data_IF_460102999928
#
_entry.id   IF_460102999928
#
_cell.length_a   1.000
_cell.length_b   1.000
_cell.length_c   1.000
_cell.angle_alpha   90.00
_cell.angle_beta   90.00
_cell.angle_gamma   90.00
#
_symmetry.space_group_name_H-M   'P 1'
#
loop_
_entity.id
_entity.type
_entity.pdbx_description
1 polymer ?
#
# COMPACT_ATOMS: atom_id res chain seq x y z
N UNK A 1 -18.80 -39.94 2.05
CA UNK A 1 -17.86 -40.96 0.80
C UNK A 1 -16.88 -39.70 1.07
N UNK A 2 -15.11 -40.86 0.94
CA UNK A 2 -14.01 -40.42 1.56
C UNK A 2 -13.54 -39.74 0.07
N UNK A 3 -13.63 -38.58 -0.42
CA UNK A 3 -12.98 -38.66 -2.08
C UNK A 3 -11.42 -38.53 -1.67
N UNK A 4 -10.51 -39.40 -2.43
CA UNK A 4 -8.93 -39.71 -1.97
C UNK A 4 -8.47 -38.84 -3.14
N UNK A 5 -7.43 -38.16 -2.69
CA UNK A 5 -6.40 -37.61 -3.70
C UNK A 5 -6.48 -37.50 -4.90
N UNK A 6 -6.43 -39.22 -5.32
CA UNK A 6 -6.51 -39.60 -6.35
C UNK A 6 -7.35 -39.09 -7.40
N UNK A 7 -9.22 -38.84 -6.87
CA UNK A 7 -10.19 -38.75 -7.30
C UNK A 7 -9.50 -36.88 -8.02
N UNK A 8 -9.29 -36.00 -6.83
CA UNK A 8 -8.94 -34.81 -7.12
C UNK A 8 -7.95 -34.93 -8.48
N UNK A 9 -6.87 -35.55 -8.57
CA UNK A 9 -6.23 -35.74 -9.40
C UNK A 9 -6.90 -35.98 -11.23
N UNK A 10 -7.48 -37.10 -10.69
CA UNK A 10 -8.31 -37.26 -11.60
C UNK A 10 -9.34 -36.41 -12.40
N UNK A 11 -9.67 -35.72 -11.32
CA UNK A 11 -11.03 -34.56 -11.86
C UNK A 11 -10.36 -33.11 -12.17
N UNK A 12 -9.16 -32.90 -11.96
CA UNK A 12 -8.39 -31.75 -12.17
C UNK A 12 -7.63 -31.88 -13.54
N UNK A 13 -7.12 -33.56 -14.03
CA UNK A 13 -6.59 -33.61 -14.95
C UNK A 13 -7.91 -33.70 -16.54
N UNK A 14 -8.74 -34.24 -15.97
CA UNK A 14 -10.43 -34.60 -17.15
C UNK A 14 -10.75 -32.85 -17.13
N UNK A 15 -10.71 -31.96 -16.34
CA UNK A 15 -11.30 -30.39 -16.48
C UNK A 15 -10.01 -30.00 -17.43
N UNK A 16 -9.00 -30.10 -17.17
CA UNK A 16 -7.19 -29.67 -17.56
C UNK A 16 -7.30 -29.97 -18.65
N UNK A 17 -8.51 -31.26 -19.45
CA UNK A 17 -7.38 -32.19 -20.75
C UNK A 17 -7.92 -30.95 -21.93
N UNK A 18 -9.01 -30.09 -21.93
CA UNK A 18 -9.70 -29.51 -23.09
C UNK A 18 -8.91 -27.95 -23.53
N UNK A 19 -8.53 -27.50 -22.39
CA UNK A 19 -7.58 -26.11 -22.04
C UNK A 19 -6.64 -26.02 -23.28
N UNK A 20 -7.18 -26.09 -24.86
CA UNK A 20 -5.90 -25.47 -25.53
C UNK A 20 -5.94 -24.24 -25.51
N UNK A 21 -4.73 -23.77 -24.94
CA UNK A 21 -4.23 -22.21 -25.02
C UNK A 21 -3.87 -21.56 -26.73
N UNK A 22 -4.84 -20.56 -26.73
CA UNK A 22 -5.05 -20.22 -27.97
C UNK A 22 -3.69 -20.04 -27.98
N UNK A 23 -3.49 -20.18 -29.92
CA UNK A 23 -2.12 -20.03 -30.11
C UNK A 23 -1.42 -19.25 -30.48
N UNK A 24 -2.25 -17.81 -30.14
CA UNK A 24 -1.79 -16.42 -30.21
C UNK A 24 -1.56 -15.97 -29.32
N UNK A 25 -1.92 -16.56 -27.88
CA UNK A 25 -1.97 -15.81 -26.19
C UNK A 25 -0.93 -15.22 -26.25
N UNK A 26 0.33 -15.66 -26.24
CA UNK A 26 1.89 -14.94 -26.00
C UNK A 26 2.01 -13.49 -26.84
N UNK A 27 1.20 -14.07 -28.11
CA UNK A 27 1.58 -12.95 -29.08
C UNK A 27 0.56 -11.62 -28.83
N UNK A 28 -0.68 -11.76 -28.12
CA UNK A 28 -1.68 -10.96 -27.25
C UNK A 28 -0.57 -10.61 -26.04
N UNK A 29 -0.35 -11.10 -25.34
CA UNK A 29 0.73 -10.44 -24.30
C UNK A 29 2.01 -10.15 -24.22
N UNK A 30 2.52 -10.24 -25.80
CA UNK A 30 3.61 -9.39 -26.11
C UNK A 30 2.61 -8.26 -26.59
N UNK A 31 1.55 -8.03 -27.60
CA UNK A 31 1.00 -6.73 -28.18
C UNK A 31 0.57 -5.98 -27.21
N UNK A 32 0.03 -6.26 -25.82
CA UNK A 32 -0.60 -5.67 -24.95
C UNK A 32 0.32 -5.44 -23.98
N UNK A 33 1.86 -5.56 -24.00
CA UNK A 33 3.10 -5.01 -23.31
C UNK A 33 3.32 -4.37 -24.25
N UNK A 34 3.39 -4.40 -25.30
CA UNK A 34 4.93 -3.29 -26.11
C UNK A 34 3.54 -2.12 -26.54
N UNK A 35 2.23 -2.04 -26.50
CA UNK A 35 1.17 -0.65 -26.58
C UNK A 35 0.99 -0.15 -25.45
N UNK A 36 1.48 -0.58 -24.18
CA UNK A 36 1.52 0.20 -22.74
C UNK A 36 3.17 0.95 -22.89
N UNK A 37 4.06 0.18 -23.40
CA UNK A 37 5.71 1.12 -23.43
C UNK A 37 5.67 2.06 -24.32
N UNK A 38 4.86 2.14 -25.61
CA UNK A 38 4.71 2.94 -26.70
C UNK A 38 4.23 4.28 -26.41
N UNK A 39 2.65 3.88 -25.22
CA UNK A 39 1.94 4.75 -24.82
C UNK A 39 2.55 5.36 -23.76
N UNK A 40 3.83 5.07 -23.15
CA UNK A 40 4.62 5.47 -22.20
C UNK A 40 5.71 6.47 -23.10
N UNK A 41 6.32 6.25 -23.85
CA UNK A 41 7.57 6.50 -24.46
C UNK A 41 6.57 8.21 -25.60
N UNK A 42 5.53 7.94 -25.57
CA UNK A 42 5.29 9.41 -26.43
C UNK A 42 4.34 10.39 -25.74
N UNK A 43 4.18 10.05 -24.02
CA UNK A 43 3.81 11.18 -22.95
C UNK A 43 5.33 11.18 -22.51
N UNK A 44 6.83 10.31 -23.21
CA UNK A 44 7.83 11.11 -22.42
C UNK A 44 8.05 12.35 -23.25
N UNK A 45 8.59 11.62 -24.94
CA UNK A 45 8.56 12.85 -25.98
C UNK A 45 8.39 14.17 -25.76
N UNK A 46 6.60 14.20 -25.35
CA UNK A 46 6.12 15.71 -25.29
C UNK A 46 6.41 16.78 -23.96
N UNK A 47 7.07 15.85 -23.12
CA UNK A 47 7.50 16.24 -21.66
C UNK A 47 8.83 17.09 -21.69
N UNK A 48 10.17 16.72 -22.75
CA UNK A 48 11.53 16.65 -22.57
C UNK A 48 12.07 18.30 -22.89
N UNK A 49 10.85 19.25 -23.59
CA UNK A 49 11.32 20.93 -23.41
C UNK A 49 11.77 21.56 -22.42
N UNK A 50 11.66 21.44 -20.91
CA UNK A 50 11.61 22.46 -20.35
C UNK A 50 11.66 21.84 -18.79
N UNK A 51 12.90 20.88 -18.72
CA UNK A 51 13.76 21.05 -16.98
C UNK A 51 15.17 21.05 -17.64
N UNK A 52 15.58 22.34 -17.54
CA UNK A 52 17.06 22.49 -17.35
C UNK A 52 17.00 22.97 -15.87
N UNK A 53 17.90 22.09 -15.09
CA UNK A 53 18.34 22.03 -13.81
C UNK A 53 18.15 20.55 -13.24
N UNK A 54 19.37 19.94 -13.37
CA UNK A 54 20.13 19.38 -12.19
C UNK A 54 19.64 17.62 -11.64
N UNK A 55 19.70 16.83 -12.88
CA UNK A 55 19.81 15.17 -13.11
C UNK A 55 20.22 14.41 -14.59
N UNK A 56 20.92 14.93 -15.44
CA UNK A 56 20.99 14.27 -16.51
C UNK A 56 21.67 13.59 -16.49
N UNK A 57 21.76 12.11 -16.14
CA UNK A 57 22.66 10.93 -16.27
C UNK A 57 21.71 9.96 -16.96
N UNK A 58 22.44 9.94 -18.52
CA UNK A 58 21.53 9.61 -19.32
C UNK A 58 22.78 8.14 -19.70
N UNK A 59 22.42 6.89 -18.94
CA UNK A 59 23.07 6.11 -19.51
C UNK A 59 23.20 5.39 -20.41
N UNK A 60 23.87 5.90 -21.54
CA UNK A 60 24.87 4.68 -23.16
C UNK A 60 25.29 3.56 -21.42
N UNK A 61 24.67 2.58 -22.30
CA UNK A 61 25.88 1.32 -22.41
C UNK A 61 26.48 1.07 -23.00
N UNK A 62 27.77 1.67 -23.13
CA UNK A 62 28.67 1.28 -23.76
C UNK A 62 29.70 0.02 -23.13
N UNK A 63 29.97 -1.39 -23.67
CA UNK A 63 30.60 -1.99 -23.24
C UNK A 63 31.65 -2.15 -22.86
N UNK A 64 32.71 -1.85 -22.01
CA UNK A 64 34.24 -2.71 -21.60
C UNK A 64 34.87 -1.63 -20.63
N UNK A 65 35.18 -1.90 -19.54
CA UNK A 65 36.05 -1.07 -18.64
C UNK A 65 35.35 0.27 -17.82
N UNK A 66 35.05 -0.43 -16.67
CA UNK A 66 34.87 0.34 -15.22
C UNK A 66 33.36 1.09 -15.29
N UNK A 67 32.23 0.32 -14.70
CA UNK A 67 31.07 1.26 -14.57
C UNK A 67 31.60 2.50 -13.49
N UNK A 68 31.17 3.85 -14.53
CA UNK A 68 31.30 4.67 -13.20
C UNK A 68 30.36 5.34 -12.28
N UNK A 69 31.16 5.24 -11.09
CA UNK A 69 30.02 4.75 -10.04
C UNK A 69 28.64 6.25 -10.50
N UNK A 70 27.86 5.44 -9.47
CA UNK A 70 26.41 6.59 -10.15
C UNK A 70 26.70 7.55 -8.87
N UNK A 71 26.48 9.35 -9.28
CA UNK A 71 26.71 10.30 -8.62
C UNK A 71 25.61 10.30 -7.60
N UNK A 72 25.63 10.41 -6.41
CA UNK A 72 24.49 10.61 -5.38
C UNK A 72 24.80 11.64 -4.61
N UNK A 73 23.88 13.14 -4.21
CA UNK A 73 23.86 13.91 -3.85
C UNK A 73 24.34 13.48 -2.11
N UNK A 74 23.60 12.57 -1.75
CA UNK A 74 23.26 11.96 -0.32
C UNK A 74 24.96 11.59 -0.08
N UNK A 75 25.95 10.91 -1.39
CA UNK A 75 27.19 10.27 -0.84
C UNK A 75 28.21 10.83 -0.88
N UNK A 76 28.03 12.07 -1.63
CA UNK A 76 29.21 13.29 -2.25
C UNK A 76 28.85 14.28 -1.34
N UNK A 77 28.20 15.28 -0.93
CA UNK A 77 27.53 16.02 -0.16
C UNK A 77 28.30 16.24 1.21
N UNK A 78 29.06 17.41 1.69
CA UNK A 78 29.21 17.30 3.51
C UNK A 78 28.64 16.71 4.39
N UNK A 79 28.79 16.24 5.36
CA UNK A 79 27.83 16.16 6.55
C UNK A 79 26.85 17.18 6.91
N UNK A 80 25.24 16.98 6.84
CA UNK A 80 24.84 18.43 7.26
C UNK A 80 24.43 18.26 9.22
N UNK A 81 23.50 19.24 9.48
CA UNK A 81 23.04 19.53 10.51
C UNK A 81 23.77 19.67 11.79
N UNK A 82 23.06 20.40 12.97
CA UNK A 82 23.78 20.98 14.06
C UNK A 82 25.33 20.23 15.20
N UNK A 83 25.00 18.47 14.84
CA UNK A 83 26.06 18.12 15.33
C UNK A 83 26.78 17.64 13.81
N UNK A 84 26.97 17.85 12.76
CA UNK A 84 28.09 17.60 12.01
C UNK A 84 29.55 17.80 11.94
N UNK A 85 29.78 18.89 12.99
CA UNK A 85 31.34 18.68 13.36
C UNK A 85 31.42 17.87 15.27
N UNK A 86 30.75 16.90 15.49
CA UNK A 86 30.89 16.59 16.48
C UNK A 86 31.49 15.49 16.05
N UNK A 87 32.30 14.99 16.10
CA UNK A 87 33.71 13.68 15.44
C UNK A 87 32.97 12.31 16.43
N UNK A 88 33.32 12.81 17.50
CA UNK A 88 33.33 11.64 18.57
C UNK A 88 31.59 11.33 18.06
N UNK A 89 30.72 11.80 18.04
CA UNK A 89 28.99 10.98 17.92
C UNK A 89 29.44 10.64 15.97
N UNK A 90 29.82 11.18 15.31
CA UNK A 90 30.09 10.78 13.98
C UNK A 90 30.70 9.57 14.04
N UNK A 91 31.86 9.48 14.97
CA UNK A 91 32.51 7.81 15.11
C UNK A 91 31.78 7.11 15.53
N UNK A 92 30.87 7.45 16.78
CA UNK A 92 29.46 6.55 17.17
C UNK A 92 28.60 5.85 16.28
N UNK A 93 28.59 6.89 15.43
CA UNK A 93 27.52 6.51 14.24
C UNK A 93 28.15 5.52 13.28
N UNK A 94 28.77 6.20 12.57
CA UNK A 94 29.88 5.27 11.90
C UNK A 94 29.83 3.51 12.17
N UNK A 95 30.13 3.54 13.69
CA UNK A 95 30.41 2.11 14.15
C UNK A 95 29.45 1.15 14.33
N UNK A 96 28.24 2.17 14.86
CA UNK A 96 26.72 1.18 15.04
C UNK A 96 26.38 0.87 13.67
N UNK A 97 26.46 1.59 12.70
CA UNK A 97 26.33 1.45 11.27
C UNK A 97 26.82 0.09 10.67
N UNK A 98 28.64 -0.07 10.91
CA UNK A 98 28.79 -1.01 10.41
C UNK A 98 28.95 -2.11 11.55
N UNK A 99 28.43 -2.25 12.63
CA UNK A 99 28.07 -3.51 13.73
C UNK A 99 26.54 -4.18 13.17
N UNK A 100 26.08 -3.06 12.70
CA UNK A 100 24.32 -3.08 12.04
C UNK A 100 24.62 -4.00 10.26
N UNK A 101 25.73 -3.86 9.87
CA UNK A 101 25.56 -4.46 7.99
C UNK A 101 25.12 -5.78 8.46
N UNK A 102 26.40 -6.73 9.09
CA UNK A 102 26.44 -7.81 9.44
C UNK A 102 27.25 -8.06 8.21
N UNK A 103 26.75 -9.18 7.25
CA UNK A 103 27.72 -9.68 5.95
C UNK A 103 27.02 -9.07 4.98
N UNK A 104 27.00 -7.55 4.83
CA UNK A 104 26.18 -6.71 3.48
C UNK A 104 27.56 -6.25 2.77
N UNK A 105 27.73 -6.57 1.66
CA UNK A 105 29.20 -6.20 1.37
C UNK A 105 28.64 -4.72 0.37
N UNK A 106 29.78 -4.08 1.19
CA UNK A 106 29.60 -2.73 1.08
C UNK A 106 31.16 -2.19 0.59
N UNK A 107 31.21 -0.81 -0.02
CA UNK A 107 32.09 -0.32 -0.43
C UNK A 107 32.62 1.05 -0.07
N UNK A 108 33.86 1.34 0.39
CA UNK A 108 34.38 2.97 0.82
C UNK A 108 33.64 3.08 2.50
N UNK A 109 34.22 3.85 3.42
CA UNK A 109 33.54 4.48 4.62
C UNK A 109 31.86 4.73 4.57
N UNK A 110 31.15 4.65 5.42
CA UNK A 110 30.09 5.30 5.65
C UNK A 110 30.61 6.55 5.97
N UNK A 111 29.20 7.11 5.05
CA UNK A 111 29.14 8.58 5.05
C UNK A 111 27.98 9.15 5.86
N UNK A 112 28.08 9.87 6.82
CA UNK A 112 27.12 10.68 7.84
C UNK A 112 26.57 11.47 6.78
N UNK A 113 25.05 11.53 6.27
CA UNK A 113 24.30 12.42 5.22
C UNK A 113 24.37 13.86 6.31
N UNK A 114 23.42 13.53 7.67
CA UNK A 114 22.84 14.29 7.86
C UNK A 114 23.28 14.46 9.70
N UNK A 115 23.59 14.52 10.55
CA UNK A 115 23.96 14.31 12.03
C UNK A 115 22.87 15.81 12.72
N UNK A 116 22.50 15.32 13.95
CA UNK A 116 21.52 16.27 14.66
C UNK A 116 20.81 15.99 15.87
N UNK A 117 20.24 17.14 16.50
CA UNK A 117 19.40 16.91 17.38
C UNK A 117 18.24 16.62 17.07
N UNK A 118 16.77 15.23 17.26
CA UNK A 118 15.81 15.48 17.48
C UNK A 118 15.21 15.58 18.25
N UNK A 119 13.47 15.98 18.12
CA UNK A 119 12.82 16.34 19.24
C UNK A 119 12.56 14.79 19.41
N UNK A 120 12.31 14.73 21.06
CA UNK A 120 11.79 13.69 21.68
C UNK A 120 12.75 12.33 21.72
N UNK A 121 13.81 12.78 20.57
CA UNK A 121 14.75 11.44 20.32
C UNK A 121 16.23 11.59 20.77
N UNK A 122 16.57 12.87 21.55
CA UNK A 122 17.90 13.41 21.44
C UNK A 122 18.70 13.48 20.09
N UNK A 123 19.40 12.72 20.27
CA UNK A 123 20.22 12.87 18.86
C UNK A 123 20.23 11.74 17.54
N UNK A 124 20.33 12.01 16.29
CA UNK A 124 20.03 11.14 15.34
C UNK A 124 20.95 11.60 14.13
N UNK A 125 21.17 10.68 13.20
CA UNK A 125 21.51 10.68 11.97
C UNK A 125 21.13 10.21 10.62
N UNK A 126 21.52 10.41 10.08
CA UNK A 126 21.30 9.55 8.03
C UNK A 126 22.37 9.13 7.80
N UNK A 127 22.75 8.30 7.40
CA UNK A 127 24.18 7.71 6.86
C UNK A 127 23.76 6.30 5.89
N UNK A 128 24.80 6.88 4.43
CA UNK A 128 24.57 6.29 3.54
C UNK A 128 25.93 5.53 3.11
N UNK A 129 26.21 4.82 2.42
CA UNK A 129 27.07 3.55 2.18
C UNK A 129 26.81 3.57 0.82
N UNK A 130 27.89 3.22 -0.43
CA UNK A 130 28.26 2.45 -1.57
C UNK A 130 28.03 1.29 -1.68
N UNK A 131 27.21 0.41 -2.28
CA UNK A 131 27.13 -1.04 -2.63
C UNK A 131 28.27 -1.54 -3.35
N UNK A 132 28.43 -2.62 -4.14
CA UNK A 132 28.55 -3.28 -5.22
C UNK A 132 27.29 -2.81 -6.03
N UNK A 133 27.47 -2.60 -7.29
CA UNK A 133 26.46 -2.39 -8.56
C UNK A 133 25.71 -3.40 -9.24
N UNK A 134 24.30 -3.86 -8.69
CA UNK A 134 23.42 -4.94 -8.98
C UNK A 134 22.23 -4.84 -9.85
N UNK A 135 21.80 -5.79 -10.86
CA UNK A 135 20.77 -5.54 -10.79
C UNK A 135 19.75 -5.82 -9.74
N UNK A 136 18.81 -4.65 -9.42
CA UNK A 136 17.88 -4.92 -8.19
C UNK A 136 16.67 -5.26 -8.42
N UNK A 137 16.23 -5.05 -9.92
CA UNK A 137 14.53 -5.54 -9.92
C UNK A 137 14.57 -5.85 -11.59
N UNK A 138 13.59 -6.56 -12.20
CA UNK A 138 13.09 -7.19 -13.35
C UNK A 138 12.72 -5.85 -14.29
N UNK A 139 12.65 -4.78 -13.79
CA UNK A 139 12.80 -3.44 -14.98
C UNK A 139 13.85 -2.39 -15.00
N UNK A 140 15.45 -3.37 -14.46
CA UNK A 140 16.66 -3.06 -15.03
C UNK A 140 17.13 -1.62 -13.83
N UNK A 141 16.95 -1.44 -12.83
CA UNK A 141 16.81 -1.11 -11.21
C UNK A 141 18.24 -1.47 -10.70
N UNK A 142 19.17 -0.52 -10.67
CA UNK A 142 20.74 -0.69 -10.18
C UNK A 142 20.72 -0.45 -8.45
N UNK A 143 20.77 -1.30 -7.68
CA UNK A 143 21.60 -1.19 -6.57
C UNK A 143 22.77 -0.49 -6.36
N UNK A 144 22.98 0.84 -6.06
CA UNK A 144 24.27 1.77 -5.65
C UNK A 144 24.68 1.99 -4.24
N UNK A 145 23.75 1.80 -3.49
CA UNK A 145 24.06 2.51 -2.03
C UNK A 145 22.89 1.88 -1.10
N UNK A 146 23.19 1.66 -0.02
CA UNK A 146 22.42 1.62 0.88
C UNK A 146 22.18 3.09 2.03
N UNK A 147 21.07 3.48 2.35
CA UNK A 147 20.95 4.72 3.38
C UNK A 147 19.76 3.83 4.35
N UNK A 148 20.53 4.59 5.55
CA UNK A 148 19.62 4.52 7.04
C UNK A 148 19.26 5.35 8.07
N UNK A 149 18.46 5.47 8.97
CA UNK A 149 17.93 6.57 9.79
C UNK A 149 19.13 6.09 11.39
N UNK A 150 19.55 6.48 11.96
CA UNK A 150 20.49 6.09 13.10
C UNK A 150 19.67 7.19 14.55
N UNK A 151 19.01 6.49 15.35
CA UNK A 151 18.74 7.18 16.52
C UNK A 151 19.73 7.46 17.91
N UNK A 152 19.63 8.10 18.72
CA UNK A 152 20.26 7.83 19.73
C UNK A 152 18.61 7.10 20.64
N UNK A 153 19.70 6.17 21.08
CA UNK A 153 18.04 5.43 22.59
C UNK A 153 19.21 5.71 24.18
N UNK A 154 18.12 4.56 25.03
CA UNK A 154 19.11 4.93 26.26
C UNK A 154 19.85 3.31 26.45
N UNK A 155 19.38 2.39 25.00
CA UNK A 155 20.67 1.52 25.19
C UNK A 155 21.74 1.59 24.26
N UNK A 156 21.58 3.26 23.54
CA UNK A 156 22.72 3.51 22.43
C UNK A 156 22.54 3.48 21.64
N UNK A 157 22.79 4.13 20.34
CA UNK A 157 22.84 4.00 19.26
C UNK A 157 22.32 3.23 18.01
N UNK A 158 21.18 3.15 18.15
CA UNK A 158 20.11 2.18 17.07
C UNK A 158 20.21 2.54 15.67
N UNK A 159 20.50 1.94 14.70
CA UNK A 159 19.92 1.62 13.43
C UNK A 159 18.93 1.04 12.87
N UNK A 160 17.94 2.34 12.66
CA UNK A 160 16.30 2.02 12.35
C UNK A 160 16.01 0.89 11.31
N UNK A 161 16.85 1.60 10.13
CA UNK A 161 16.49 0.99 9.04
C UNK A 161 17.92 0.38 8.15
N UNK A 162 17.64 0.04 7.05
CA UNK A 162 18.73 -0.45 5.97
C UNK A 162 17.96 -0.29 4.31
N UNK A 163 18.01 0.71 3.85
CA UNK A 163 17.39 0.66 2.32
C UNK A 163 18.15 0.76 1.21
N UNK A 164 18.14 -0.23 0.49
CA UNK A 164 18.46 -0.37 -0.88
C UNK A 164 18.58 1.73 -2.09
N UNK A 165 19.24 1.94 -2.03
CA UNK A 165 19.53 3.35 -3.13
C UNK A 165 19.26 2.86 -4.45
N UNK A 166 18.25 2.67 -5.34
CA UNK A 166 18.19 2.27 -6.68
C UNK A 166 18.08 3.40 -7.17
N UNK A 167 18.66 3.39 -8.83
CA UNK A 167 18.46 4.10 -9.53
C UNK A 167 16.89 4.09 -10.07
N UNK A 168 16.37 5.42 -10.59
CA UNK A 168 15.34 6.05 -10.97
C UNK A 168 14.00 5.19 -9.92
N UNK A 169 14.64 5.16 -8.77
CA UNK A 169 13.49 4.96 -8.08
C UNK A 169 13.51 6.48 -7.16
N UNK A 170 12.29 7.06 -6.06
CA UNK A 170 12.09 7.55 -4.80
C UNK A 170 13.41 7.00 -3.74
N UNK A 171 14.30 7.24 -3.93
CA UNK A 171 14.77 6.64 -2.81
C UNK A 171 14.91 8.20 -1.66
N UNK A 172 13.93 8.58 -1.32
CA UNK A 172 13.62 9.46 -0.28
C UNK A 172 13.31 8.52 0.76
N UNK A 173 13.95 9.30 2.06
CA UNK A 173 14.23 8.40 3.60
C UNK A 173 13.19 9.31 4.31
N UNK A 174 12.30 8.69 4.74
CA UNK A 174 11.27 9.12 5.91
C UNK A 174 11.38 7.93 6.95
N UNK A 175 11.78 8.22 7.97
CA UNK A 175 11.48 7.73 9.15
C UNK A 175 10.73 7.70 10.41
N UNK A 176 10.12 6.77 11.35
CA UNK A 176 9.85 7.65 12.26
C UNK A 176 10.23 7.23 13.61
N UNK A 177 11.12 8.03 14.28
CA UNK A 177 11.73 7.43 15.32
C UNK A 177 11.37 8.08 17.08
N UNK A 178 12.36 7.20 17.89
CA UNK A 178 11.62 7.54 19.46
C UNK A 178 11.05 6.26 19.66
N UNK A 179 10.93 5.66 21.09
CA UNK A 179 10.23 4.83 21.37
C UNK A 179 8.83 4.65 21.65
N UNK A 180 8.42 5.84 21.18
CA UNK A 180 6.91 5.48 20.60
C UNK A 180 6.58 5.62 19.23
N UNK A 181 7.38 6.26 18.32
CA UNK A 181 7.48 6.68 16.80
C UNK A 181 6.52 7.85 16.81
N UNK A 182 6.44 8.74 17.47
CA UNK A 182 5.58 10.00 17.89
C UNK A 182 6.48 11.04 16.84
N UNK A 183 7.61 10.82 16.18
CA UNK A 183 8.53 11.52 15.25
C UNK A 183 8.48 11.18 13.92
N UNK A 184 8.56 11.89 12.88
CA UNK A 184 8.95 11.68 11.55
C UNK A 184 9.98 12.62 11.52
N UNK A 185 10.70 11.77 10.61
CA UNK A 185 11.97 12.64 10.08
C UNK A 185 12.15 12.42 9.12
N UNK A 186 11.80 13.51 8.02
CA UNK A 186 11.79 13.49 6.52
C UNK A 186 13.44 14.12 6.00
N UNK A 187 14.40 13.37 5.06
CA UNK A 187 15.32 13.79 4.45
C UNK A 187 15.21 14.23 3.35
N UNK A 188 15.69 15.97 3.43
CA UNK A 188 15.59 16.41 1.98
C UNK A 188 16.40 15.53 1.11
N UNK A 189 15.82 15.13 -0.11
CA UNK A 189 16.61 14.53 -1.05
C UNK A 189 16.57 15.57 -2.49
N UNK A 190 16.31 16.88 -2.28
CA UNK A 190 15.82 18.06 -3.33
C UNK A 190 14.77 17.87 -3.55
N UNK A 191 13.37 17.31 -3.64
CA UNK A 191 12.29 17.20 -4.00
C UNK A 191 11.61 18.55 -3.06
N UNK A 192 10.47 18.87 -3.89
CA UNK A 192 9.19 19.42 -2.67
C UNK A 192 8.67 18.35 -2.33
N UNK A 193 8.95 18.06 -0.85
CA UNK A 193 7.86 17.06 -0.49
C UNK A 193 7.25 17.21 0.70
N UNK A 194 6.07 17.30 0.46
CA UNK A 194 4.96 17.49 1.60
C UNK A 194 4.00 16.58 2.51
N UNK A 195 3.85 16.64 3.28
CA UNK A 195 3.07 16.32 4.77
C UNK A 195 2.04 16.76 4.62
N UNK A 196 1.12 15.41 5.43
CA UNK A 196 -0.08 15.73 5.62
C UNK A 196 -0.18 14.56 6.81
N UNK A 197 -0.55 15.70 7.82
CA UNK A 197 -1.45 14.34 9.28
C UNK A 197 -2.60 13.78 9.43
N UNK A 198 -3.46 13.96 8.35
CA UNK A 198 -4.71 13.49 8.74
C UNK A 198 -5.22 12.79 7.78
N UNK A 199 -5.71 12.08 7.73
CA UNK A 199 -7.05 11.07 6.64
C UNK A 199 -8.31 11.83 6.94
N UNK A 200 -9.24 12.32 5.88
CA UNK A 200 -10.44 12.66 5.86
C UNK A 200 -11.31 12.05 4.44
N UNK A 201 -12.55 11.75 4.35
CA UNK A 201 -13.06 11.27 3.63
C UNK A 201 -14.29 12.35 2.65
N UNK A 202 -13.97 12.38 1.64
CA UNK A 202 -14.90 13.13 1.02
C UNK A 202 -16.30 12.25 0.97
N UNK A 203 -17.23 12.76 0.67
CA UNK A 203 -19.25 12.84 0.83
C UNK A 203 -18.83 11.80 -0.07
N UNK A 204 -18.61 11.54 -0.56
CA UNK A 204 -18.60 10.44 -1.94
C UNK A 204 -17.61 8.96 -1.92
N UNK A 205 -16.87 9.37 -0.26
CA UNK A 205 -15.98 8.14 0.37
C UNK A 205 -14.70 8.55 -0.33
N UNK A 206 -14.30 9.31 -1.08
CA UNK A 206 -12.63 9.33 -1.55
C UNK A 206 -11.88 9.68 -0.88
N UNK A 207 -10.23 9.59 -0.47
CA UNK A 207 -9.60 10.12 0.60
C UNK A 207 -9.06 10.96 0.05
N UNK A 208 -9.47 12.00 1.20
CA UNK A 208 -8.83 13.69 0.87
C UNK A 208 -7.76 13.68 1.83
N UNK A 209 -6.74 14.19 1.68
CA UNK A 209 -5.47 14.63 2.14
C UNK A 209 -5.05 16.62 2.03
N UNK A 210 -4.95 17.00 2.84
CA UNK A 210 -4.75 18.14 2.96
C UNK A 210 -2.68 18.37 3.10
N UNK A 211 -2.14 18.58 2.21
CA UNK A 211 -1.16 18.31 1.93
C UNK A 211 -0.10 20.13 2.29
N UNK A 212 0.68 20.03 3.47
CA UNK A 212 1.29 21.09 3.52
C UNK A 212 2.98 21.09 3.21
N UNK A 213 4.12 21.46 2.76
CA UNK A 213 4.85 21.64 2.51
C UNK A 213 6.22 21.78 3.57
N UNK A 214 6.80 20.94 3.61
CA UNK A 214 8.03 20.81 5.01
C UNK A 214 9.11 21.99 4.80
N UNK A 215 9.61 22.25 6.20
CA UNK A 215 10.52 23.16 6.16
C UNK A 215 11.92 22.47 6.90
N UNK A 216 12.97 22.03 5.49
CA UNK A 216 14.10 21.54 5.52
C UNK A 216 15.10 22.52 6.10
N UNK A 217 15.00 24.08 6.18
CA UNK A 217 15.96 24.56 6.51
C UNK A 217 16.22 25.05 7.76
N UNK A 218 14.79 24.72 8.79
CA UNK A 218 15.77 24.75 9.97
C UNK A 218 16.42 23.76 10.69
N UNK A 219 16.65 22.64 10.06
CA UNK A 219 17.34 21.82 10.83
C UNK A 219 18.35 21.42 9.78
N UNK A 220 18.83 22.20 8.67
CA UNK A 220 19.65 21.94 7.53
C UNK A 220 19.68 20.59 6.60
N UNK A 221 18.30 20.51 6.06
CA UNK A 221 18.11 19.28 5.32
C UNK A 221 17.37 18.39 5.81
N UNK A 222 17.05 18.56 6.93
CA UNK A 222 15.75 17.37 7.60
C UNK A 222 14.79 17.87 8.14
N UNK A 223 14.02 17.47 7.68
CA UNK A 223 12.51 18.04 9.07
C UNK A 223 12.01 17.14 9.42
N UNK A 224 11.22 17.99 10.66
CA UNK A 224 11.16 17.02 11.78
C UNK A 224 9.22 17.46 11.77
N UNK A 225 8.50 16.73 11.96
CA UNK A 225 6.96 16.15 12.02
C UNK A 225 6.68 15.68 13.17
N UNK A 226 6.41 16.11 14.46
CA UNK A 226 5.47 15.23 15.69
C UNK A 226 3.98 14.57 14.95
N UNK A 227 3.82 13.71 15.32
CA UNK A 227 3.08 12.61 14.94
C UNK A 227 1.97 11.69 15.89
N UNK A 228 1.03 12.01 15.82
CA UNK A 228 0.13 10.70 16.90
C UNK A 228 0.81 9.12 16.44
N UNK A 229 1.52 9.13 17.45
CA UNK A 229 1.93 7.52 17.36
C UNK A 229 0.32 6.60 17.46
N UNK A 230 0.74 5.38 16.58
CA UNK A 230 -0.54 4.84 16.99
C UNK A 230 0.35 3.00 17.05
N UNK A 231 -0.31 1.94 17.55
CA UNK A 231 0.89 0.68 17.48
C UNK A 231 0.75 0.12 15.62
N UNK A 232 -0.54 0.25 15.55
CA UNK A 232 -1.04 -0.69 14.60
C UNK A 232 -1.42 0.06 13.25
N UNK A 233 -1.33 1.84 13.06
CA UNK A 233 -1.69 2.24 12.19
C UNK A 233 -0.63 3.96 11.91
N UNK A 234 -0.56 4.42 10.67
CA UNK A 234 0.63 5.49 10.53
C UNK A 234 -0.58 6.37 9.96
N UNK A 235 -1.00 7.67 10.40
CA UNK A 235 -2.10 8.54 9.81
C UNK A 235 -1.20 9.28 8.89
N UNK A 236 -0.35 9.64 9.04
CA UNK A 236 0.30 10.47 8.02
C UNK A 236 0.60 9.99 6.71
N UNK A 237 0.44 11.03 5.29
CA UNK A 237 1.32 10.38 4.16
C UNK A 237 2.12 11.64 3.69
N UNK A 238 3.07 11.08 2.54
CA UNK A 238 4.00 12.19 2.31
C UNK A 238 3.67 11.80 0.57
N UNK A 239 4.24 12.95 0.02
CA UNK A 239 4.21 13.13 -1.37
C UNK A 239 4.89 14.26 -1.54
N UNK A 240 6.06 13.52 -2.91
CA UNK A 240 6.71 14.77 -3.71
C UNK A 240 5.89 15.27 -4.91
N UNK A 241 5.72 16.66 -5.02
CA UNK A 241 5.11 17.41 -6.22
C UNK A 241 5.93 16.64 -7.46
N UNK A 242 6.76 16.39 -7.52
CA UNK A 242 7.29 16.14 -8.90
C UNK A 242 7.56 14.36 -8.64
N UNK A 243 7.12 13.81 -9.96
CA UNK A 243 7.44 12.31 -9.72
C UNK A 243 8.71 12.19 -9.82
N UNK A 244 9.06 11.10 -9.69
CA UNK A 244 10.47 10.04 -9.75
C UNK A 244 10.47 9.20 -11.15
N UNK A 245 11.51 8.71 -11.55
CA UNK A 245 11.55 8.29 -13.13
C UNK A 245 10.20 7.50 -13.58
N UNK A 246 9.72 7.09 -12.97
CA UNK A 246 8.83 5.86 -12.75
C UNK A 246 6.55 6.64 -12.88
N UNK A 247 7.14 7.78 -12.64
CA UNK A 247 5.66 8.53 -12.32
C UNK A 247 5.44 8.58 -11.03
N UNK A 248 5.81 8.06 -10.29
CA UNK A 248 5.41 7.91 -8.58
C UNK A 248 5.99 8.77 -8.14
N UNK A 249 4.61 9.79 -7.34
CA UNK A 249 5.38 10.70 -6.54
C UNK A 249 5.23 10.21 -4.79
N UNK A 250 5.25 8.85 -4.85
CA UNK A 250 5.17 8.34 -2.80
C UNK A 250 6.19 8.57 -2.32
N UNK A 251 6.63 9.07 -1.24
CA UNK A 251 7.66 8.61 -0.76
C UNK A 251 7.79 8.00 0.30
N UNK A 252 8.91 6.84 0.58
CA UNK A 252 8.98 5.60 1.28
C UNK A 252 9.32 6.39 2.47
N UNK A 253 8.93 5.32 3.52
CA UNK A 253 9.30 5.10 4.74
C UNK A 253 9.87 3.89 4.88
N UNK A 254 11.32 4.62 5.50
CA UNK A 254 12.02 3.55 5.65
C UNK A 254 12.68 2.20 6.38
N UNK A 255 11.38 2.63 7.50
CA UNK A 255 11.58 2.12 8.12
C UNK A 255 10.22 1.09 8.36
N UNK A 256 9.40 1.03 7.14
CA UNK A 256 8.09 0.46 7.44
C UNK A 256 7.99 -1.20 7.42
N UNK A 257 9.10 -1.94 6.91
CA UNK A 257 9.12 -3.31 7.39
C UNK A 257 9.37 -3.65 8.67
N UNK A 258 10.34 -2.84 9.56
CA UNK A 258 10.19 -3.14 11.14
C UNK A 258 8.96 -2.86 11.61
N UNK A 259 8.27 -1.41 11.00
CA UNK A 259 7.24 -1.21 12.12
C UNK A 259 6.05 -2.41 11.61
N UNK A 260 5.81 -3.56 10.59
CA UNK A 260 5.34 -3.96 10.18
C UNK A 260 5.44 -4.99 11.19
N UNK A 261 6.41 -5.84 11.32
CA UNK A 261 7.56 -7.04 12.24
C UNK A 261 6.97 -6.75 13.33
N UNK A 262 7.01 -5.46 14.38
CA UNK A 262 6.29 -4.97 15.40
C UNK A 262 5.21 -5.01 15.62
N UNK A 263 4.05 -4.97 14.64
CA UNK A 263 2.90 -5.02 14.63
C UNK A 263 2.20 -6.64 14.64
N UNK A 264 3.04 -7.15 14.82
CA UNK A 264 3.10 -8.84 15.15
C UNK A 264 2.46 -9.54 14.17
N UNK A 265 3.59 -8.93 12.84
CA UNK A 265 2.92 -9.48 11.78
C UNK A 265 3.92 -10.33 10.57
N UNK A 266 5.57 -10.62 11.40
CA UNK A 266 6.14 -10.92 10.69
C UNK A 266 6.55 -12.67 10.31
N UNK A 267 5.20 -13.03 9.60
CA UNK A 267 5.67 -14.07 8.70
C UNK A 267 4.84 -13.63 7.04
N UNK A 268 5.23 -14.40 6.23
CA UNK A 268 4.68 -14.21 4.95
C UNK A 268 3.22 -13.40 4.67
N UNK A 269 3.10 -12.45 4.60
CA UNK A 269 1.77 -11.59 4.38
C UNK A 269 0.85 -12.09 3.68
N UNK A 270 -0.10 -13.00 3.83
CA UNK A 270 -1.04 -13.16 2.86
C UNK A 270 -1.46 -11.82 2.53
N UNK A 271 -1.66 -11.49 1.35
CA UNK A 271 -2.11 -10.38 1.06
C UNK A 271 -3.92 -10.12 1.32
N UNK A 272 -4.07 -9.54 1.37
CA UNK A 272 -5.81 -8.78 2.07
C UNK A 272 -6.61 -9.54 1.34
N UNK A 273 -7.03 -10.60 1.79
CA UNK A 273 -8.09 -11.59 1.40
C UNK A 273 -9.03 -10.63 0.40
N UNK A 274 -9.31 -10.56 -0.32
CA UNK A 274 -10.07 -10.03 -0.83
C UNK A 274 -11.81 -11.15 -0.90
N UNK A 275 -12.51 -10.93 -0.01
CA UNK A 275 -13.53 -12.00 -0.14
C UNK A 275 -14.58 -11.55 -1.65
N UNK A 276 -14.32 -12.65 -2.70
CA UNK A 276 -15.39 -12.00 -3.62
C UNK A 276 -16.57 -13.27 -3.81
N UNK A 277 -17.65 -12.74 -3.59
CA UNK A 277 -19.38 -13.27 -3.47
C UNK A 277 -20.14 -12.57 -4.81
N UNK A 278 -20.03 -13.59 -6.12
CA UNK A 278 -21.35 -13.37 -6.88
C UNK A 278 -22.51 -14.32 -7.09
N UNK A 279 -23.29 -13.02 -6.65
CA UNK A 279 -25.04 -13.54 -6.71
C UNK A 279 -25.67 -13.81 -7.79
N UNK A 280 -26.78 -14.11 -7.54
CA UNK A 280 -27.71 -14.33 -9.05
C UNK A 280 -27.59 -13.41 -9.98
N UNK A 281 -27.36 -13.63 -11.53
CA UNK A 281 -27.32 -12.50 -12.43
C UNK A 281 -25.52 -12.12 -12.08
N UNK A 282 -24.93 -12.44 -11.76
CA UNK A 282 -23.55 -11.57 -11.33
C UNK A 282 -22.29 -12.44 -13.08
N UNK A 283 -22.98 -12.88 -13.70
CA UNK A 283 -22.17 -13.68 -14.76
C UNK A 283 -22.25 -12.62 -15.83
N UNK A 284 -22.90 -11.63 -16.07
CA UNK A 284 -22.69 -10.05 -16.39
C UNK A 284 -21.68 -9.51 -16.16
N UNK A 285 -21.36 -9.14 -14.94
CA UNK A 285 -20.40 -8.66 -14.22
C UNK A 285 -18.88 -8.31 -15.04
N UNK A 286 -18.47 -7.57 -14.84
CA UNK A 286 -16.73 -7.02 -15.84
C UNK A 286 -15.66 -8.18 -14.69
N UNK A 287 -14.02 -8.16 -15.12
CA UNK A 287 -13.48 -8.76 -14.37
C UNK A 287 -12.52 -8.08 -13.94
N UNK A 288 -11.45 -8.19 -13.29
CA UNK A 288 -10.97 -7.75 -12.73
C UNK A 288 -10.00 -6.71 -13.58
N UNK A 289 -9.57 -5.64 -12.84
CA UNK A 289 -9.52 -3.98 -13.99
C UNK A 289 -11.00 -3.23 -13.87
N UNK A 290 -12.08 -3.49 -13.26
CA UNK A 290 -13.41 -3.30 -13.67
C UNK A 290 -13.56 -1.77 -13.40
N UNK A 291 -14.46 -0.92 -13.73
CA UNK A 291 -14.42 0.27 -13.42
C UNK A 291 -15.65 0.59 -11.95
N UNK A 292 -15.88 -0.70 -11.80
CA UNK A 292 -16.69 -0.90 -10.62
C UNK A 292 -15.99 -1.32 -9.55
N UNK A 293 -14.59 -1.83 -9.72
CA UNK A 293 -13.65 -2.06 -8.42
C UNK A 293 -12.60 -0.87 -8.17
N UNK A 294 -13.54 -0.44 -6.70
CA UNK A 294 -12.63 1.01 -6.49
C UNK A 294 -11.29 0.60 -5.99
N UNK A 295 -10.78 -0.42 -5.62
CA UNK A 295 -9.27 -1.03 -5.42
C UNK A 295 -8.22 0.14 -6.23
N UNK A 296 -8.82 -0.03 -7.53
CA UNK A 296 -7.93 0.25 -8.99
C UNK A 296 -8.39 1.92 -8.92
N UNK A 297 -9.20 2.22 -8.49
CA UNK A 297 -10.50 3.53 -8.91
C UNK A 297 -9.43 5.01 -8.90
N UNK A 298 -9.17 5.98 -8.82
CA UNK A 298 -8.38 7.21 -8.63
C UNK A 298 -9.07 7.48 -7.85
N UNK A 299 -8.42 7.96 -6.03
CA UNK A 299 -9.27 8.75 -5.24
C UNK A 299 -9.88 7.81 -3.90
N UNK A 300 -9.78 6.68 -4.54
CA UNK A 300 -10.53 5.16 -3.20
C UNK A 300 -9.44 5.03 -2.77
N UNK A 301 -8.03 4.69 -2.83
CA UNK A 301 -7.25 4.31 -2.41
C UNK A 301 -6.09 5.51 -1.65
N UNK A 302 -5.49 5.79 -0.69
CA UNK A 302 -4.57 6.42 -0.07
C UNK A 302 -3.20 6.24 -0.83
N UNK A 303 -2.84 6.37 -1.91
CA UNK A 303 -2.11 6.65 -2.79
C UNK A 303 -0.57 6.73 -2.04
N UNK A 304 -0.58 7.54 -1.16
CA UNK A 304 0.45 8.66 -0.30
C UNK A 304 0.66 8.25 1.47
N UNK A 305 -0.10 7.31 1.57
CA UNK A 305 -0.41 6.84 3.20
C UNK A 305 0.38 5.54 3.21
N UNK A 306 0.83 5.18 4.46
CA UNK A 306 1.62 3.93 4.82
C UNK A 306 0.56 2.91 5.41
N UNK A 307 0.31 1.74 4.69
CA UNK A 307 -0.36 0.59 5.50
C UNK A 307 0.39 -0.24 6.68
N UNK A 308 0.65 -0.28 7.97
CA UNK A 308 1.15 -1.47 8.42
C UNK A 308 0.39 -2.56 8.84
N UNK A 309 -0.76 -2.63 8.86
CA UNK A 309 -1.69 -3.83 8.82
C UNK A 309 -2.58 -4.29 7.86
N UNK A 310 -2.49 -5.67 7.15
CA UNK A 310 -3.81 -5.17 5.90
C UNK A 310 -5.10 -4.74 5.94
N UNK A 311 -5.72 -4.13 4.93
CA UNK A 311 -6.70 -3.91 5.02
C UNK A 311 -7.85 -5.18 5.78
N UNK A 312 -8.57 -4.75 6.66
CA UNK A 312 -9.62 -5.63 7.01
C UNK A 312 -9.85 -6.63 5.89
N UNK A 313 -9.96 -7.33 5.39
CA UNK A 313 -11.15 -8.27 4.16
C UNK A 313 -11.82 -7.46 3.14
N UNK A 314 -11.29 -6.79 2.29
CA UNK A 314 -12.25 -6.35 1.68
C UNK A 314 -13.55 -7.35 1.15
N UNK A 315 -14.82 -7.04 1.36
CA UNK A 315 -16.31 -7.71 0.91
C UNK A 315 -16.72 -7.02 -0.85
N UNK A 316 -16.38 -7.53 -1.45
CA UNK A 316 -16.70 -7.67 -3.04
C UNK A 316 -18.23 -8.30 -3.70
N UNK A 317 -19.10 -8.11 -3.00
CA UNK A 317 -20.05 -8.34 -3.40
C UNK A 317 -20.95 -8.00 -4.93
N UNK A 318 -21.06 -8.73 -5.81
CA UNK A 318 -21.77 -8.61 -7.53
C UNK A 318 -22.54 -9.46 -6.88
N UNK A 319 -23.99 -8.60 -7.91
CA UNK A 319 -25.28 -9.94 -8.48
C UNK A 319 -26.01 -8.31 -9.93
N UNK A 320 -27.50 -9.33 -9.75
CA UNK A 320 -27.76 -8.41 -10.33
C UNK A 320 -29.34 -8.43 -10.00
N UNK A 321 -30.01 -7.39 -9.56
CA UNK A 321 -31.35 -7.04 -9.22
C UNK A 321 -32.90 -7.98 -9.83
N UNK A 322 -34.11 -7.70 -9.43
CA UNK A 322 -34.97 -8.38 -10.18
C UNK A 322 -35.17 -7.85 -11.47
N UNK A 323 -35.21 -6.83 -11.45
CA UNK A 323 -34.90 -5.32 -13.01
C UNK A 323 -33.62 -5.37 -13.72
N UNK A 324 -32.75 -6.50 -13.65
CA UNK A 324 -31.61 -6.90 -14.12
C UNK A 324 -30.43 -6.04 -13.92
N UNK A 325 -30.64 -4.32 -13.19
CA UNK A 325 -29.83 -3.34 -13.35
C UNK A 325 -28.63 -4.42 -12.36
N UNK A 326 -27.17 -4.29 -12.73
CA UNK A 326 -26.07 -4.82 -12.11
C UNK A 326 -25.62 -3.84 -10.34
N UNK A 327 -25.79 -4.59 -9.91
CA UNK A 327 -24.58 -3.54 -8.44
C UNK A 327 -23.38 -4.34 -8.06
N UNK A 328 -22.48 -3.33 -7.35
CA UNK A 328 -21.93 -4.07 -6.40
C UNK A 328 -21.65 -3.30 -5.46
N UNK A 329 -21.84 -4.57 -4.18
CA UNK A 329 -21.04 -4.01 -3.06
C UNK A 329 -19.69 -4.09 -2.37
N UNK A 330 -19.45 -3.10 -2.22
CA UNK A 330 -17.46 -3.30 -1.71
C UNK A 330 -17.36 -2.52 -0.44
N UNK A 331 -16.63 -2.99 0.59
CA UNK A 331 -15.90 -2.36 1.35
C UNK A 331 -14.33 -1.95 1.44
N UNK A 332 -14.29 -0.45 1.79
CA UNK A 332 -12.71 -0.28 1.55
C UNK A 332 -12.19 0.17 2.81
N UNK A 333 -10.99 -0.86 3.72
CA UNK A 333 -10.28 -0.40 4.63
C UNK A 333 -9.40 0.99 3.98
N UNK A 334 -9.15 2.04 5.00
CA UNK A 334 -8.06 2.86 4.53
C UNK A 334 -7.24 2.82 5.68
N UNK A 335 -5.89 3.91 5.74
CA UNK A 335 -4.75 3.90 6.32
C UNK A 335 -4.83 4.08 7.60
N UNK A 336 -6.49 4.34 8.05
CA UNK A 336 -6.86 4.70 9.47
C UNK A 336 -7.70 3.88 10.05
N UNK A 337 -7.82 2.04 9.47
CA UNK A 337 -8.50 1.62 10.16
C UNK A 337 -9.97 1.37 9.77
N UNK A 338 -10.76 2.47 8.99
CA UNK A 338 -11.81 2.58 8.90
C UNK A 338 -12.58 2.02 7.34
N UNK A 339 -13.19 1.27 7.36
CA UNK A 339 -13.98 0.70 6.50
C UNK A 339 -15.31 1.45 6.05
N UNK A 340 -15.02 1.99 4.77
CA UNK A 340 -15.98 2.54 4.09
C UNK A 340 -17.17 1.30 3.11
N UNK A 341 -18.38 1.28 3.03
CA UNK A 341 -19.17 0.65 2.44
C UNK A 341 -19.52 1.28 1.20
N UNK A 342 -19.42 0.89 0.11
CA UNK A 342 -20.08 1.08 -1.49
C UNK A 342 -21.17 0.34 -1.80
N UNK A 343 -21.91 1.27 -2.44
CA UNK A 343 -22.87 0.75 -3.48
C UNK A 343 -22.74 1.40 -5.31
N UNK A 344 -22.29 0.58 -5.95
CA UNK A 344 -22.92 1.05 -7.41
C UNK A 344 -24.48 0.05 -7.95
N UNK A 345 -25.21 0.67 -8.43
CA UNK A 345 -26.22 0.14 -9.40
C UNK A 345 -26.50 0.92 -10.44
N UNK A 346 -26.70 -0.22 -11.30
CA UNK A 346 -26.96 0.18 -13.27
C UNK A 346 -25.48 0.36 -14.04
N UNK A 347 -24.94 1.38 -13.12
CA UNK A 347 -23.55 2.05 -12.86
C UNK A 347 -22.79 1.92 -12.33
N UNK A 348 -20.94 2.01 -12.57
CA UNK A 348 -20.10 2.27 -11.68
C UNK A 348 -20.03 3.53 -10.74
N UNK A 349 -20.78 4.45 -10.38
CA UNK A 349 -20.15 5.40 -9.98
C UNK A 349 -21.11 4.77 -8.42
N UNK A 350 -20.14 4.79 -7.29
CA UNK A 350 -20.39 4.41 -6.17
C UNK A 350 -21.36 5.55 -5.44
N UNK A 351 -22.02 4.90 -4.08
CA UNK A 351 -23.05 5.58 -3.58
C UNK A 351 -22.08 5.38 -2.53
N UNK A 352 -21.27 5.85 -1.07
CA UNK A 352 -21.13 5.69 0.36
C UNK A 352 -22.28 5.73 1.17
N UNK A 353 -22.06 4.88 1.52
CA UNK A 353 -23.47 3.98 2.58
C UNK A 353 -23.25 4.51 3.96
N UNK A 354 -21.83 4.78 4.54
CA UNK A 354 -21.14 4.44 5.63
C UNK A 354 -19.73 3.89 5.96
N UNK A 355 -19.81 3.71 7.30
CA UNK A 355 -18.47 3.29 7.82
C UNK A 355 -18.56 1.92 8.88
N UNK A 356 -19.19 0.84 8.10
CA UNK A 356 -19.38 0.05 9.22
C UNK A 356 -18.21 -1.12 10.18
N UNK A 357 -18.56 -1.74 11.01
CA UNK A 357 -17.74 -2.27 12.20
C UNK A 357 -17.62 -3.62 11.43
N UNK A 358 -16.59 -4.13 10.95
CA UNK A 358 -16.03 -4.88 10.48
C UNK A 358 -16.43 -6.50 11.54
N UNK A 359 -15.89 -6.35 12.43
CA UNK A 359 -16.12 -7.15 13.60
C UNK A 359 -17.46 -7.45 13.93
N UNK A 360 -17.93 -6.49 13.75
CA UNK A 360 -19.88 -6.51 13.53
C UNK A 360 -19.97 -8.30 12.70
N UNK A 361 -20.74 -9.02 13.46
CA UNK A 361 -21.53 -9.78 12.97
C UNK A 361 -22.38 -9.75 11.18
N UNK A 362 -23.03 -8.91 11.07
CA UNK A 362 -23.09 -8.40 9.94
C UNK A 362 -22.84 -7.20 9.45
N UNK A 363 -21.35 -7.06 9.26
CA UNK A 363 -21.07 -5.50 8.53
C UNK A 363 -21.67 -4.97 7.40
N UNK A 364 -22.53 -5.69 6.73
CA UNK A 364 -22.81 -5.59 5.43
C UNK A 364 -24.17 -5.91 5.41
N UNK A 365 -25.16 -4.89 5.69
CA UNK A 365 -26.79 -4.45 5.20
C UNK A 365 -26.93 -3.34 4.64
N UNK A 366 -27.46 -3.20 2.71
CA UNK A 366 -27.71 -2.44 1.93
C UNK A 366 -28.97 -2.67 1.60
N UNK A 367 -29.65 -1.98 2.03
CA UNK A 367 -31.19 -1.85 1.53
C UNK A 367 -31.04 -1.00 -0.47
N UNK A 368 -31.20 -1.76 -1.22
CA UNK A 368 -31.13 -1.46 -2.87
C UNK A 368 -32.55 -0.24 -3.02
N UNK A 369 -32.27 0.80 -3.37
CA UNK A 369 -33.96 1.45 -4.10
C UNK A 369 -34.53 0.48 -5.00
N UNK A 370 -35.94 0.75 -5.20
CA UNK A 370 -36.96 0.83 -5.80
C UNK A 370 -37.48 -0.46 -5.34
N UNK A 371 -37.45 -1.11 -4.07
CA UNK A 371 -37.82 -2.14 -3.29
C UNK A 371 -37.21 -3.39 -4.29
N UNK A 372 -35.68 -3.13 -4.65
CA UNK A 372 -34.75 -4.38 -5.34
C UNK A 372 -34.28 -5.30 -3.97
N UNK A 373 -34.23 -5.05 -3.16
CA UNK A 373 -34.01 -5.86 -2.02
C UNK A 373 -32.96 -5.33 -0.49
N UNK A 374 -32.45 -6.36 -0.05
CA UNK A 374 -31.21 -6.05 0.25
C UNK A 374 -30.04 -6.74 0.20
N UNK A 375 -29.27 -6.43 0.14
CA UNK A 375 -28.03 -7.02 -0.45
C UNK A 375 -26.99 -7.01 1.70
N UNK A 376 -27.27 -8.50 2.13
CA UNK A 376 -26.28 -8.71 3.44
C UNK A 376 -24.99 -9.52 3.57
N UNK A 377 -24.14 -9.33 4.63
CA UNK A 377 -23.14 -10.13 4.26
C UNK A 377 -22.31 -10.25 5.83
N UNK A 378 -22.41 -11.51 6.33
CA UNK A 378 -21.53 -11.74 7.41
C UNK A 378 -20.64 -13.00 8.00
N UNK A 379 -19.87 -12.97 8.85
CA UNK A 379 -19.20 -14.03 9.25
C UNK A 379 -19.51 -15.11 10.07
N UNK A 380 -20.46 -15.62 9.20
CA UNK A 380 -20.91 -16.81 10.10
C UNK A 380 -22.48 -17.31 8.86
N UNK A 381 -23.38 -18.44 9.33
CA UNK A 381 -24.90 -18.98 8.67
C UNK A 381 -25.63 -18.08 8.76
N UNK A 382 -26.07 -17.29 7.87
CA UNK A 382 -26.73 -16.68 7.66
C UNK A 382 -28.04 -17.21 7.41
N UNK A 383 -29.44 -16.76 7.94
CA UNK A 383 -30.72 -17.33 8.09
C UNK A 383 -31.73 -15.84 7.82
N UNK A 384 -32.84 -15.75 7.09
CA UNK A 384 -33.47 -14.25 6.96
C UNK A 384 -35.05 -14.97 7.50
N UNK A 385 -35.91 -13.89 7.47
CA UNK A 385 -37.49 -14.72 7.39
C UNK A 385 -37.88 -12.84 6.69
N UNK A 386 -39.57 -13.29 6.48
CA UNK A 386 -40.30 -12.22 5.60
C UNK A 386 -41.45 -12.41 6.69
N UNK A 387 -41.56 -11.46 7.55
CA UNK A 387 -42.48 -10.98 8.63
C UNK A 387 -42.39 -11.80 9.78
N UNK A 388 -43.27 -12.86 10.09
CA UNK A 388 -43.64 -13.65 11.10
C UNK A 388 -43.24 -15.01 11.14
N UNK A 389 -42.95 -15.18 9.27
CA UNK A 389 -42.80 -17.04 8.83
C UNK A 389 -41.98 -17.25 9.00
N UNK A 390 -41.30 -18.55 8.81
CA UNK A 390 -40.55 -19.39 9.09
C UNK A 390 -38.91 -18.63 8.59
N UNK A 391 -38.03 -18.69 9.15
CA UNK A 391 -36.76 -18.73 8.97
C UNK A 391 -36.30 -18.92 7.86
N UNK A 392 -35.41 -18.89 6.29
CA UNK A 392 -34.90 -19.32 5.09
C UNK A 392 -33.74 -19.39 4.74
N UNK A 393 -32.73 -20.41 4.98
CA UNK A 393 -31.66 -20.36 4.94
C UNK A 393 -30.87 -19.47 4.03
N UNK A 394 -29.39 -18.98 3.57
CA UNK A 394 -28.90 -18.45 2.54
C UNK A 394 -27.74 -19.13 3.04
N UNK A 395 -27.54 -19.67 1.12
CA UNK A 395 -26.19 -20.13 1.23
C UNK A 395 -25.28 -19.05 1.00
N UNK A 396 -23.93 -19.72 1.87
CA UNK A 396 -22.46 -19.12 2.06
C UNK A 396 -23.03 -17.63 3.05
N UNK A 397 -22.28 -16.71 2.73
CA UNK A 397 -22.24 -15.54 3.60
C UNK A 397 -21.99 -13.84 3.12
N UNK A 398 -22.72 -14.21 2.13
CA UNK A 398 -23.54 -12.97 1.46
C UNK A 398 -25.18 -13.42 0.64
N UNK A 399 -26.11 -12.31 0.63
CA UNK A 399 -26.99 -12.77 -0.29
C UNK A 399 -27.67 -11.37 -0.67
N UNK A 400 -28.19 -11.41 -1.65
CA UNK A 400 -29.65 -10.31 -2.02
C UNK A 400 -30.85 -11.02 -1.35
N UNK A 401 -31.39 -10.51 -0.12
CA UNK A 401 -32.63 -10.77 -0.02
C UNK A 401 -33.96 -10.12 -0.31
N UNK A 402 -35.19 -10.79 -0.69
CA UNK A 402 -36.25 -10.11 -1.22
C UNK A 402 -36.57 -9.14 -0.35
N UNK A 403 -37.26 -7.91 -1.26
CA UNK A 403 -37.55 -6.26 -0.47
C UNK A 403 -38.55 -6.54 0.80
N UNK A 404 -39.22 -7.98 0.92
CA UNK A 404 -40.35 -8.47 1.40
C UNK A 404 -39.56 -8.49 3.67
N UNK A 405 -38.10 -8.95 2.83
CA UNK A 405 -37.32 -9.40 4.22
C UNK A 405 -37.31 -8.67 5.41
N UNK A 406 -37.75 -9.12 6.56
CA UNK A 406 -37.77 -8.18 7.91
C UNK A 406 -36.74 -8.31 8.77
N UNK A 407 -36.28 -9.31 8.80
CA UNK A 407 -35.34 -9.61 9.68
C UNK A 407 -34.05 -10.48 9.36
N UNK A 408 -33.05 -10.51 9.47
CA UNK A 408 -31.75 -11.67 9.21
C UNK A 408 -31.11 -11.82 10.31
N UNK A 409 -30.75 -13.78 10.72
CA UNK A 409 -30.07 -13.85 11.62
C UNK A 409 -28.60 -14.18 11.54
N UNK A 410 -27.39 -14.08 12.28
CA UNK A 410 -26.36 -14.61 12.00
C UNK A 410 -25.85 -15.82 13.09
N UNK A 411 -25.70 -16.70 12.72
CA UNK A 411 -24.84 -17.31 13.92
C UNK A 411 -23.33 -17.96 13.57
N UNK A 412 -22.39 -17.10 14.09
CA UNK A 412 -21.50 -16.71 14.14
C UNK A 412 -20.57 -18.96 14.45
N UNK A 413 -19.33 -18.79 13.72
CA UNK A 413 -18.85 -20.21 14.02
C UNK A 413 -18.36 -20.64 15.93
N UNK A 414 -18.36 -19.62 16.35
CA UNK A 414 -18.69 -19.82 17.85
C UNK A 414 -18.95 -19.19 18.39
N UNK A 415 -20.53 -19.15 18.72
CA UNK A 415 -21.12 -17.95 19.52
C UNK A 415 -23.32 -18.30 19.42
N UNK A 416 -23.69 -17.83 19.98
CA UNK A 416 -25.31 -17.74 19.68
C UNK A 416 -26.11 -17.00 18.49
N UNK A 417 -26.92 -17.27 17.93
CA UNK A 417 -27.51 -16.30 16.71
C UNK A 417 -27.47 -15.05 17.18
N UNK A 418 -27.35 -14.14 16.27
CA UNK A 418 -27.44 -12.82 16.46
C UNK A 418 -28.46 -12.12 15.86
N UNK A 419 -29.55 -11.50 16.17
CA UNK A 419 -30.92 -11.05 14.98
C UNK A 419 -30.77 -9.61 14.11
N UNK A 420 -30.97 -8.92 13.31
CA UNK A 420 -31.23 -7.74 13.19
C UNK A 420 -32.16 -7.73 12.02
N UNK A 421 -32.78 -6.13 12.33
CA UNK A 421 -33.85 -5.96 11.82
C UNK A 421 -33.53 -5.26 10.59
N UNK A 422 -33.91 -5.29 9.61
CA UNK A 422 -34.02 -4.96 8.27
C UNK A 422 -34.07 -3.79 7.54
#
# INVERSE_FOLDING_TARGET
>A
MVMTDTDIRTALEQATGELRTAPDLLDRVRAGGQRRVVRRRTALAAGLATIAAGSTAGVLLAGGGGATPVASPLLDRPTRGDLRRDQRFLDQVRRAWRANLGDVSVRGEPHVVWAGLAPHVNRAAVVAQRVPQRVASPVGQISYGLTGFVEETTAGLRVISLEEMLTGATNAAAALLGPERDVLMVLDDGRDVRYSPALSYAADGKVDRSFAPLDFRVHDGVAFEAIQARPTAIRVALRAEVPDSRGDRSVGLANISQLIDDAGRGGPYPGPERQVWSLAGAHEAPAANDPWDLEVRDGYHDQYGYQLVPPAGTWYIRGATADRRQFVVQTLTGTDDRIRLFLSLGTPDPVLLGFPALAAPLPVRVRLPDGQGVVVAGAGKLRYRVARGDWLPIAGYAALLPAAAREVEVTPAKGQPVRFTL
#
